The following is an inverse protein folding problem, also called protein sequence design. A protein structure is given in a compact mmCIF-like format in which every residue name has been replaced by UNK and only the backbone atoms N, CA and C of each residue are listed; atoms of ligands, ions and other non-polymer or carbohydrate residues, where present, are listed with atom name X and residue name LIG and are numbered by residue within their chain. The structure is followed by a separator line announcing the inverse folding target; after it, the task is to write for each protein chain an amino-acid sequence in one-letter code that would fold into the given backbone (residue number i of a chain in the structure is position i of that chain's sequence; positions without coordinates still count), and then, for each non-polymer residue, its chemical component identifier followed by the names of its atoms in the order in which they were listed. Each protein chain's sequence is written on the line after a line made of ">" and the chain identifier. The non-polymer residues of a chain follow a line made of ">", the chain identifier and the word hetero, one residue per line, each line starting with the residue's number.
data_IF_868813353181
#
_entry.id   IF_868813353181
#
_cell.length_a   1.000
_cell.length_b   1.000
_cell.length_c   1.000
_cell.angle_alpha   90.00
_cell.angle_beta   90.00
_cell.angle_gamma   90.00
#
_symmetry.space_group_name_H-M   'P 1'
#
loop_
_entity.id
_entity.type
_entity.pdbx_description
1 polymer ?
#
# COMPACT_ATOMS: atom_id res chain seq x y z
N UNK A 1 -6.16 2.97 1.11
CA UNK A 1 -7.45 2.53 2.18
C UNK A 1 -7.62 4.80 2.10
N UNK A 2 -8.62 5.44 1.25
CA UNK A 2 -8.68 6.78 1.08
C UNK A 2 -8.66 7.26 2.50
N UNK A 3 -8.22 8.31 2.44
CA UNK A 3 -7.96 9.09 3.78
C UNK A 3 -8.53 10.40 3.17
N UNK A 4 -9.77 11.03 3.29
CA UNK A 4 -10.17 12.43 3.03
C UNK A 4 -10.51 13.32 1.65
N UNK A 5 -11.62 12.07 1.29
CA UNK A 5 -12.59 12.45 0.03
C UNK A 5 -13.15 13.94 0.71
N UNK A 6 -12.53 15.47 0.09
CA UNK A 6 -13.75 16.13 0.68
C UNK A 6 -14.40 16.80 -0.90
N UNK A 7 -15.56 16.71 -0.55
CA UNK A 7 -16.31 17.55 -2.22
C UNK A 7 -16.35 18.62 -1.84
N UNK A 8 -15.93 19.78 -2.88
CA UNK A 8 -15.67 20.85 -3.37
C UNK A 8 -16.66 21.44 -4.05
N UNK A 9 -17.66 21.73 -3.22
CA UNK A 9 -19.15 22.54 -4.13
C UNK A 9 -18.96 23.41 -4.68
N UNK A 10 -19.02 24.11 -5.81
CA UNK A 10 -18.98 25.84 -5.69
C UNK A 10 -20.15 25.99 -7.05
N UNK A 11 -20.67 27.15 -6.71
CA UNK A 11 -21.91 27.62 -7.47
C UNK A 11 -22.19 27.81 -9.01
N UNK A 12 -21.10 27.17 -9.41
CA UNK A 12 -20.88 26.94 -10.85
C UNK A 12 -20.78 25.43 -10.90
N UNK A 13 -21.62 24.66 -12.11
CA UNK A 13 -21.72 23.05 -12.24
C UNK A 13 -20.10 22.50 -12.70
N UNK A 14 -19.42 23.42 -13.36
CA UNK A 14 -17.81 23.02 -13.85
C UNK A 14 -17.42 22.63 -13.02
N UNK A 15 -16.99 23.50 -11.55
CA UNK A 15 -16.40 23.37 -10.48
C UNK A 15 -16.20 23.21 -9.39
N UNK A 16 -17.38 21.88 -9.17
CA UNK A 16 -17.30 20.75 -8.26
C UNK A 16 -16.04 20.30 -8.49
N UNK A 17 -15.41 19.42 -7.64
CA UNK A 17 -14.42 18.58 -7.87
C UNK A 17 -14.11 18.17 -6.17
N UNK A 18 -13.23 17.26 -6.43
CA UNK A 18 -12.76 16.37 -4.97
C UNK A 18 -11.48 16.62 -4.89
N UNK A 19 -11.24 16.73 -3.31
CA UNK A 19 -9.91 16.63 -2.75
C UNK A 19 -9.33 14.92 -2.73
N UNK A 20 -8.20 14.91 -3.05
CA UNK A 20 -7.47 13.47 -3.13
C UNK A 20 -6.32 13.29 -2.95
N UNK A 21 -5.43 12.98 -2.57
CA UNK A 21 -4.33 12.57 -2.61
C UNK A 21 -3.75 10.74 -3.07
N UNK A 22 -2.94 10.87 -3.99
CA UNK A 22 -3.09 9.58 -4.39
C UNK A 22 -0.90 9.47 -5.14
N UNK A 23 -0.89 8.31 -4.88
CA UNK A 23 0.28 7.80 -5.45
C UNK A 23 0.23 6.51 -6.65
N UNK A 24 0.67 6.36 -7.30
CA UNK A 24 0.69 5.19 -8.27
C UNK A 24 2.29 5.19 -9.18
N UNK A 25 2.77 3.62 -8.53
CA UNK A 25 3.55 3.20 -8.99
C UNK A 25 4.37 2.13 -9.61
N UNK A 26 4.81 2.26 -10.49
CA UNK A 26 5.19 1.10 -11.10
C UNK A 26 6.66 0.39 -11.21
N UNK A 27 6.98 -1.15 -11.36
CA UNK A 27 7.97 -1.36 -10.87
C UNK A 27 7.70 -3.03 -11.29
N UNK A 28 8.78 -4.21 -10.73
CA UNK A 28 8.69 -4.94 -11.35
C UNK A 28 7.76 -6.02 -9.89
N UNK A 29 7.22 -7.35 -10.03
CA UNK A 29 6.77 -8.25 -9.47
C UNK A 29 7.48 -8.79 -9.46
N UNK A 30 8.51 -9.64 -8.31
CA UNK A 30 8.61 -11.16 -8.19
C UNK A 30 8.06 -11.89 -7.08
N UNK A 31 7.67 -13.27 -7.00
CA UNK A 31 7.37 -14.07 -6.49
C UNK A 31 7.91 -14.56 -5.30
N UNK A 32 8.45 -14.79 -3.77
CA UNK A 32 9.58 -14.77 -3.18
C UNK A 32 9.18 -16.69 -2.95
N UNK A 33 10.53 -17.04 -3.03
CA UNK A 33 10.67 -18.56 -3.05
C UNK A 33 11.46 -18.70 -1.65
N UNK A 34 12.48 -18.09 -1.27
CA UNK A 34 12.83 -18.12 -0.13
C UNK A 34 11.77 -17.67 1.56
N UNK A 35 12.28 -18.73 2.32
CA UNK A 35 11.04 -18.66 3.72
C UNK A 35 11.67 -17.69 3.90
N UNK A 36 12.81 -17.25 4.33
CA UNK A 36 13.66 -16.16 5.36
C UNK A 36 12.64 -14.50 4.86
N UNK A 37 13.09 -14.56 3.23
CA UNK A 37 12.50 -13.14 2.10
C UNK A 37 11.38 -13.07 2.42
N UNK A 38 10.02 -14.15 2.37
CA UNK A 38 8.76 -14.14 2.65
C UNK A 38 8.25 -13.85 4.54
N UNK A 39 9.34 -14.53 5.22
CA UNK A 39 8.40 -14.12 6.75
C UNK A 39 9.12 -12.32 7.01
N UNK A 40 9.80 -11.90 6.43
CA UNK A 40 10.64 -10.59 6.33
C UNK A 40 9.31 -9.75 5.72
N UNK A 41 9.03 -10.03 4.29
CA UNK A 41 7.79 -9.65 3.88
C UNK A 41 6.60 -9.30 4.38
N UNK A 42 6.20 -10.64 4.93
CA UNK A 42 5.02 -10.52 6.02
C UNK A 42 5.04 -9.86 6.79
N UNK A 43 6.42 -9.88 7.71
CA UNK A 43 6.22 -9.04 9.03
C UNK A 43 6.39 -7.59 8.80
N UNK A 44 7.14 -7.27 8.26
CA UNK A 44 7.02 -5.44 7.25
C UNK A 44 5.18 -5.09 7.05
N UNK A 45 4.37 -6.31 6.51
CA UNK A 45 3.20 -5.66 6.54
C UNK A 45 2.59 -5.62 7.62
N UNK A 46 2.52 -6.50 8.54
CA UNK A 46 2.05 -6.80 10.33
C UNK A 46 2.58 -5.59 10.36
N UNK A 47 3.50 -4.80 10.33
CA UNK A 47 4.78 -3.90 11.58
C UNK A 47 3.83 -2.54 10.95
N UNK A 48 3.17 -2.48 10.01
CA UNK A 48 2.34 -1.33 9.24
C UNK A 48 0.82 -1.06 9.63
N UNK A 49 0.49 -2.42 10.20
CA UNK A 49 -0.60 -2.25 11.16
C UNK A 49 -0.80 -2.24 12.72
N UNK A 50 0.13 -3.00 13.09
CA UNK A 50 -0.03 -2.82 14.35
C UNK A 50 1.55 -3.12 15.07
N UNK A 51 2.36 -1.88 14.78
CA UNK A 51 3.73 -1.59 14.96
C UNK A 51 4.24 -1.81 16.55
N UNK A 52 3.27 -1.79 17.41
CA UNK A 52 3.65 -2.50 19.01
C UNK A 52 3.34 -3.77 19.48
N UNK A 53 3.25 -4.58 18.60
CA UNK A 53 2.98 -5.98 18.78
C UNK A 53 4.01 -6.82 18.16
N UNK A 54 4.74 -7.90 18.55
CA UNK A 54 5.37 -8.70 18.38
C UNK A 54 5.13 -9.63 17.74
N UNK A 55 4.78 -9.83 16.42
CA UNK A 55 4.60 -10.87 16.19
C UNK A 55 5.83 -12.02 15.64
N UNK A 56 5.57 -13.62 15.93
CA UNK A 56 6.29 -14.36 15.13
C UNK A 56 5.19 -15.42 14.20
N UNK A 57 5.59 -16.17 12.97
CA UNK A 57 4.93 -16.40 12.25
C UNK A 57 5.35 -17.48 11.57
N UNK A 58 4.86 -19.09 12.47
CA UNK A 58 5.44 -20.50 12.02
C UNK A 58 5.80 -20.50 10.53
N UNK A 59 7.04 -21.86 10.30
CA UNK A 59 7.34 -21.75 8.79
C UNK A 59 6.15 -22.39 8.19
N UNK A 60 4.89 -23.35 8.83
CA UNK A 60 4.31 -23.88 7.78
C UNK A 60 2.87 -22.65 7.53
N UNK A 61 3.10 -21.76 8.54
CA UNK A 61 2.32 -20.77 7.59
C UNK A 61 3.06 -19.87 6.63
N UNK A 62 4.29 -19.63 6.96
CA UNK A 62 4.83 -18.61 5.82
C UNK A 62 4.90 -19.59 4.63
N UNK A 63 5.41 -21.01 4.68
CA UNK A 63 5.35 -21.67 3.31
C UNK A 63 4.13 -22.01 2.49
N UNK A 64 2.86 -21.69 3.44
CA UNK A 64 1.62 -21.57 2.64
C UNK A 64 0.99 -20.62 1.72
N UNK A 65 1.60 -19.45 2.06
CA UNK A 65 1.33 -18.16 1.58
C UNK A 65 2.20 -17.90 0.57
N UNK A 66 1.93 -17.16 -0.64
CA UNK A 66 3.06 -16.87 -2.02
C UNK A 66 2.78 -15.31 -1.62
N UNK A 67 3.94 -14.93 -1.56
CA UNK A 67 4.10 -13.47 -1.07
C UNK A 67 4.75 -12.84 -2.32
N UNK A 68 4.14 -11.50 -2.99
CA UNK A 68 4.64 -10.91 -3.85
C UNK A 68 5.63 -9.76 -3.67
N UNK A 69 6.65 -9.27 -4.15
CA UNK A 69 7.50 -8.37 -3.53
C UNK A 69 7.39 -7.16 -5.22
N UNK A 70 7.41 -6.28 -4.64
CA UNK A 70 7.00 -4.98 -5.88
C UNK A 70 8.28 -4.34 -5.41
N UNK A 71 9.05 -4.28 -6.44
CA UNK A 71 10.17 -3.16 -6.10
C UNK A 71 9.55 -2.20 -7.25
N UNK A 72 9.43 -0.70 -6.49
CA UNK A 72 9.00 0.26 -7.20
C UNK A 72 10.43 0.45 -8.06
N UNK A 73 10.51 1.11 -9.25
CA UNK A 73 11.19 1.80 -10.24
C UNK A 73 10.76 3.15 -10.50
N UNK A 74 9.64 3.22 -10.72
CA UNK A 74 9.52 4.47 -10.96
C UNK A 74 7.86 5.18 -9.88
N UNK A 75 7.52 6.36 -9.89
CA UNK A 75 6.06 6.48 -8.81
C UNK A 75 5.11 7.99 -9.58
N UNK A 76 4.62 8.08 -9.39
CA UNK A 76 3.92 9.42 -9.35
C UNK A 76 2.90 10.10 -8.58
N UNK A 77 2.81 11.15 -8.46
CA UNK A 77 2.16 11.60 -6.66
C UNK A 77 1.11 12.56 -7.41
N UNK A 78 -0.06 12.91 -6.96
CA UNK A 78 -0.99 13.85 -7.64
C UNK A 78 -1.84 14.32 -5.99
N UNK A 79 -1.95 15.51 -5.96
CA UNK A 79 -2.68 15.76 -4.77
C UNK A 79 -3.86 17.27 -5.19
N UNK A 80 -4.48 17.46 -5.30
CA UNK A 80 -5.54 18.39 -5.25
C UNK A 80 -6.30 18.19 -3.93
N UNK A 81 -6.36 19.60 -3.65
CA UNK A 81 -7.08 20.24 -2.68
C UNK A 81 -8.08 21.11 -2.50
N UNK A 82 -8.45 21.10 -3.84
CA UNK A 82 -10.09 22.16 -4.05
C UNK A 82 -9.28 23.67 -4.34
#
# INVERSE_FOLDING_TARGET
>A
MDRGHRLCISDMACKCSMAYESVVGFGQIEILTDREEKRKGLMSIMKKYSPDRGYSIPDPMVDGVAVLKLTVGEYQAKVSQG
#
